data_IF_383535958589
#
_entry.id   IF_383535958589
#
_cell.length_a   1.000
_cell.length_b   1.000
_cell.length_c   1.000
_cell.angle_alpha   90.00
_cell.angle_beta   90.00
_cell.angle_gamma   90.00
#
_symmetry.space_group_name_H-M   'P 1'
#
loop_
_entity.id
_entity.type
_entity.pdbx_description
1 polymer ?
#
# COMPACT_ATOMS: atom_id res chain seq x y z
N UNK A 1 -62.34 -7.40 86.41
CA UNK A 1 -61.50 -6.89 87.81
C UNK A 1 -60.63 -6.50 86.91
N UNK A 2 -60.49 -4.95 86.25
CA UNK A 2 -59.82 -3.53 86.78
C UNK A 2 -58.33 -3.62 86.32
N UNK A 3 -57.83 -3.11 85.57
CA UNK A 3 -57.81 -1.58 85.43
C UNK A 3 -56.36 -1.51 84.39
N UNK A 4 -56.52 -0.24 83.52
CA UNK A 4 -55.33 0.52 82.80
C UNK A 4 -54.91 1.00 83.67
N UNK A 5 -53.91 1.75 83.42
CA UNK A 5 -54.04 3.16 82.89
C UNK A 5 -52.09 2.93 81.76
N UNK A 6 -52.21 4.13 80.97
CA UNK A 6 -51.99 5.47 80.23
C UNK A 6 -50.65 5.84 80.43
N UNK A 7 -50.32 6.34 79.39
CA UNK A 7 -49.20 7.40 79.13
C UNK A 7 -47.52 7.00 78.79
N UNK A 8 -47.14 7.47 77.90
CA UNK A 8 -46.39 8.59 77.42
C UNK A 8 -45.59 8.41 76.41
N UNK A 9 -46.15 8.98 74.94
CA UNK A 9 -45.43 9.54 73.78
C UNK A 9 -44.65 10.75 74.77
N UNK A 10 -42.98 10.93 73.90
CA UNK A 10 -42.66 11.68 72.92
C UNK A 10 -41.31 11.92 72.29
N UNK A 11 -41.55 12.25 71.29
CA UNK A 11 -40.38 12.55 70.62
C UNK A 11 -40.02 11.78 69.03
N UNK A 12 -40.77 12.63 68.37
CA UNK A 12 -40.22 12.47 67.26
C UNK A 12 -38.63 12.97 67.08
N UNK A 13 -37.73 12.62 66.27
CA UNK A 13 -36.43 13.63 65.97
C UNK A 13 -36.34 13.30 64.33
N UNK A 14 -36.32 14.54 63.58
CA UNK A 14 -36.12 14.14 61.59
C UNK A 14 -34.60 13.70 61.77
N UNK A 15 -34.21 12.45 61.35
CA UNK A 15 -32.60 12.27 61.41
C UNK A 15 -32.20 12.52 59.86
N UNK A 16 -31.39 13.01 59.86
CA UNK A 16 -30.81 13.82 58.66
C UNK A 16 -30.77 13.12 58.00
N UNK A 17 -30.90 12.82 56.56
CA UNK A 17 -30.55 11.98 55.10
C UNK A 17 -29.19 13.02 54.74
N UNK A 18 -28.20 11.68 55.59
CA UNK A 18 -26.99 12.03 54.82
C UNK A 18 -27.15 12.10 53.39
N UNK A 19 -27.07 12.97 51.92
CA UNK A 19 -26.44 12.17 50.85
C UNK A 19 -25.05 12.08 50.63
N UNK A 20 -25.18 10.63 50.56
CA UNK A 20 -24.04 9.93 49.69
C UNK A 20 -23.78 10.76 48.49
N UNK A 21 -22.62 11.30 48.64
CA UNK A 21 -21.98 12.47 47.30
C UNK A 21 -21.63 10.72 46.80
N UNK A 22 -21.98 10.13 45.46
CA UNK A 22 -21.17 9.09 44.89
C UNK A 22 -20.23 9.81 43.99
N UNK A 23 -19.11 9.53 43.54
CA UNK A 23 -17.77 10.07 43.19
C UNK A 23 -17.98 9.68 41.74
N UNK A 24 -18.40 11.25 41.28
CA UNK A 24 -18.36 10.73 39.56
C UNK A 24 -16.98 10.40 39.34
N UNK A 25 -17.43 9.55 38.78
CA UNK A 25 -15.82 8.72 38.08
C UNK A 25 -15.69 9.49 36.24
N UNK A 26 -15.34 10.50 36.46
CA UNK A 26 -14.83 11.03 35.22
C UNK A 26 -13.93 10.16 34.08
N UNK A 27 -14.89 9.30 33.28
CA UNK A 27 -13.96 8.56 32.61
C UNK A 27 -13.54 9.12 31.17
N UNK A 28 -12.41 9.11 31.40
CA UNK A 28 -11.47 9.99 30.33
C UNK A 28 -10.85 8.82 29.48
N UNK A 29 -12.59 9.27 28.16
CA UNK A 29 -12.25 8.44 27.46
C UNK A 29 -10.95 8.69 26.27
N UNK A 30 -9.84 8.37 26.00
CA UNK A 30 -8.16 7.99 25.42
C UNK A 30 -9.37 7.77 24.23
N UNK A 31 -9.03 8.76 23.31
CA UNK A 31 -9.14 8.70 21.91
C UNK A 31 -7.94 8.37 21.42
N UNK A 32 -7.53 6.90 21.21
CA UNK A 32 -6.63 6.05 20.33
C UNK A 32 -6.69 6.86 18.52
N UNK A 33 -5.75 7.13 18.54
CA UNK A 33 -5.80 7.47 17.01
C UNK A 33 -5.87 6.17 16.50
N UNK A 34 -6.88 6.10 15.81
CA UNK A 34 -7.17 4.46 14.56
C UNK A 34 -6.18 4.89 13.90
N UNK A 35 -5.36 3.43 13.89
CA UNK A 35 -4.50 3.22 12.72
C UNK A 35 -4.88 3.42 11.51
N UNK A 36 -4.73 4.41 11.05
CA UNK A 36 -5.00 4.80 9.47
C UNK A 36 -4.52 3.84 8.42
N UNK A 37 -5.34 2.61 8.41
CA UNK A 37 -5.03 1.48 7.34
C UNK A 37 -4.74 2.04 5.63
N UNK A 38 -3.71 1.85 5.31
CA UNK A 38 -3.58 2.01 3.66
C UNK A 38 -5.01 1.87 3.14
N UNK A 39 -5.46 2.83 2.45
CA UNK A 39 -6.49 2.75 1.13
C UNK A 39 -6.27 1.56 0.51
N UNK A 40 -6.79 0.84 0.62
CA UNK A 40 -6.57 -0.14 -0.78
C UNK A 40 -7.76 0.11 -1.93
N UNK A 41 -6.97 0.71 -3.02
CA UNK A 41 -8.03 0.96 -4.48
C UNK A 41 -8.47 0.10 -5.39
N UNK A 42 -7.86 -0.93 -5.40
CA UNK A 42 -7.79 -2.21 -6.46
C UNK A 42 -7.00 -3.60 -5.67
N UNK A 43 -7.45 -4.36 -6.22
CA UNK A 43 -6.69 -5.69 -5.66
C UNK A 43 -6.02 -6.48 -6.82
N UNK A 44 -4.90 -6.71 -6.29
CA UNK A 44 -3.93 -7.54 -7.61
C UNK A 44 -4.30 -8.31 -8.96
N UNK A 45 -5.51 -8.86 -8.46
CA UNK A 45 -6.26 -9.32 -9.32
C UNK A 45 -7.21 -8.68 -10.28
N UNK A 46 -7.63 -7.83 -9.78
CA UNK A 46 -8.39 -6.54 -10.67
C UNK A 46 -7.87 -5.89 -11.10
N UNK A 47 -6.77 -5.57 -10.76
CA UNK A 47 -5.74 -4.58 -11.59
C UNK A 47 -4.52 -5.44 -12.46
N UNK A 48 -4.84 -6.82 -12.58
CA UNK A 48 -4.41 -8.01 -13.47
C UNK A 48 -5.35 -7.95 -14.53
N UNK A 49 -6.25 -8.17 -14.35
CA UNK A 49 -7.68 -7.95 -15.29
C UNK A 49 -8.10 -6.89 -15.91
N UNK A 50 -7.41 -5.65 -15.07
CA UNK A 50 -7.75 -4.12 -16.14
C UNK A 50 -6.62 -4.32 -17.01
N UNK A 51 -5.88 -4.46 -16.54
CA UNK A 51 -4.11 -3.97 -17.54
C UNK A 51 -4.10 -5.68 -19.14
N UNK A 52 -4.79 -6.38 -18.45
CA UNK A 52 -5.04 -7.39 -19.15
C UNK A 52 -6.22 -8.01 -19.66
N UNK A 53 -7.00 -7.30 -20.08
CA UNK A 53 -8.12 -8.11 -20.12
C UNK A 53 -8.32 -9.26 -21.17
N UNK A 54 -9.38 -9.95 -21.20
CA UNK A 54 -9.13 -11.16 -22.16
C UNK A 54 -9.70 -10.89 -23.29
N UNK A 55 -9.36 -12.00 -24.05
CA UNK A 55 -8.59 -12.80 -24.43
C UNK A 55 -7.44 -12.89 -23.84
N UNK A 56 -6.89 -12.49 -23.10
CA UNK A 56 -5.39 -12.58 -22.83
C UNK A 56 -5.45 -13.67 -21.76
N UNK A 57 -4.00 -14.13 -21.68
CA UNK A 57 -3.49 -15.27 -20.87
C UNK A 57 -2.67 -14.70 -19.73
N UNK A 58 -2.62 -14.61 -18.29
CA UNK A 58 -1.92 -14.31 -17.14
C UNK A 58 -1.40 -15.40 -16.77
N UNK A 59 0.21 -15.69 -16.79
CA UNK A 59 1.04 -16.68 -16.22
C UNK A 59 2.06 -15.87 -15.30
N UNK A 60 1.19 -16.78 -14.08
CA UNK A 60 2.34 -16.45 -12.77
C UNK A 60 3.58 -17.54 -13.12
N UNK A 61 4.99 -16.30 -12.74
CA UNK A 61 6.35 -17.24 -12.59
C UNK A 61 6.69 -16.56 -11.56
N UNK A 62 7.77 -17.30 -10.55
CA UNK A 62 8.71 -16.64 -9.36
C UNK A 62 10.13 -17.28 -9.75
N UNK A 63 10.90 -16.62 -10.02
CA UNK A 63 12.22 -16.78 -10.04
C UNK A 63 13.07 -16.26 -8.75
N UNK A 64 13.89 -16.77 -8.11
CA UNK A 64 15.00 -16.66 -6.92
C UNK A 64 16.40 -16.06 -8.03
N UNK A 65 16.45 -14.40 -7.69
CA UNK A 65 17.97 -14.11 -7.70
C UNK A 65 19.11 -14.31 -6.91
N UNK A 66 20.00 -14.53 -7.68
CA UNK A 66 21.16 -14.96 -7.08
C UNK A 66 21.93 -13.57 -6.24
N UNK A 67 22.69 -13.90 -5.15
CA UNK A 67 23.18 -12.64 -4.40
C UNK A 67 24.09 -11.58 -5.34
N UNK A 68 24.68 -12.49 -6.42
CA UNK A 68 25.25 -11.35 -7.77
C UNK A 68 24.23 -10.44 -8.74
N UNK A 69 23.16 -11.27 -8.48
CA UNK A 69 22.13 -10.56 -9.66
C UNK A 69 21.64 -9.69 -8.80
N UNK A 70 21.13 -9.72 -7.57
CA UNK A 70 19.94 -8.73 -7.05
C UNK A 70 21.11 -7.34 -6.86
N UNK A 71 22.73 -7.82 -6.38
CA UNK A 71 23.54 -6.50 -6.49
C UNK A 71 23.76 -5.76 -7.82
N UNK A 72 23.37 -6.25 -9.17
CA UNK A 72 23.24 -5.85 -10.13
C UNK A 72 22.51 -5.18 -10.40
N UNK A 73 21.18 -5.77 -9.68
CA UNK A 73 19.72 -4.71 -9.76
C UNK A 73 20.13 -3.93 -8.95
N UNK A 74 20.34 -3.97 -7.45
CA UNK A 74 20.52 -2.94 -6.55
C UNK A 74 21.32 -1.52 -7.81
N UNK A 75 22.60 -1.80 -8.56
CA UNK A 75 23.21 -0.99 -8.95
C UNK A 75 22.72 -0.07 -10.42
N UNK A 76 21.88 -0.69 -10.88
CA UNK A 76 21.47 -0.61 -12.15
C UNK A 76 20.17 0.10 -11.57
N UNK A 77 18.97 -0.05 -10.64
CA UNK A 77 18.41 0.50 -10.31
C UNK A 77 18.96 2.08 -9.67
N UNK A 78 19.88 2.15 -8.89
CA UNK A 78 20.05 2.60 -7.75
C UNK A 78 19.02 2.95 -6.92
N UNK A 79 18.88 2.04 -6.70
CA UNK A 79 17.65 1.49 -5.30
C UNK A 79 17.66 0.28 -4.41
N UNK A 80 17.84 0.17 -3.22
CA UNK A 80 17.43 -1.20 -2.74
C UNK A 80 16.70 -2.46 -3.37
N UNK A 81 17.39 -3.73 -3.83
CA UNK A 81 16.61 -4.79 -3.79
C UNK A 81 16.45 -5.59 -2.56
N UNK A 82 15.65 -5.44 -1.77
CA UNK A 82 15.41 -6.03 -0.62
C UNK A 82 15.34 -7.63 -0.48
N UNK A 83 14.27 -8.25 -1.50
CA UNK A 83 13.96 -9.47 -2.03
C UNK A 83 14.87 -10.19 -3.22
N UNK A 84 15.34 -11.41 -2.42
CA UNK A 84 15.62 -12.27 -3.52
C UNK A 84 14.64 -13.06 -4.67
N UNK A 85 13.46 -13.21 -3.69
CA UNK A 85 11.97 -13.74 -4.38
C UNK A 85 11.49 -12.80 -5.56
N UNK A 86 11.48 -12.84 -6.74
CA UNK A 86 10.57 -11.66 -7.88
C UNK A 86 9.62 -12.96 -8.27
N UNK A 87 8.48 -12.12 -8.21
CA UNK A 87 7.19 -12.89 -8.73
C UNK A 87 7.02 -11.66 -10.02
N UNK A 88 6.28 -12.32 -11.17
CA UNK A 88 5.77 -11.93 -12.25
C UNK A 88 4.96 -12.42 -12.76
N UNK A 89 3.93 -11.70 -13.58
CA UNK A 89 3.00 -11.95 -13.94
C UNK A 89 3.13 -11.68 -15.77
N UNK A 90 3.37 -12.77 -16.30
CA UNK A 90 3.32 -12.39 -18.21
C UNK A 90 1.81 -12.45 -18.69
N UNK A 91 1.79 -11.57 -19.16
CA UNK A 91 0.09 -11.81 -20.33
C UNK A 91 0.45 -12.26 -21.52
N UNK A 92 -0.16 -13.20 -21.94
CA UNK A 92 0.09 -13.18 -23.52
C UNK A 92 -1.21 -13.65 -24.10
N UNK A 93 -1.24 -13.28 -25.45
CA UNK A 93 -2.01 -12.92 -26.38
C UNK A 93 -2.80 -14.51 -27.14
N UNK A 94 -3.75 -14.99 -27.74
CA UNK A 94 -4.28 -15.82 -28.12
C UNK A 94 -3.44 -16.86 -28.83
N UNK A 95 -2.39 -16.11 -29.61
CA UNK A 95 -1.11 -16.03 -30.54
C UNK A 95 -0.62 -16.44 -29.67
N UNK A 96 -0.15 -16.47 -28.60
CA UNK A 96 1.12 -16.83 -27.48
C UNK A 96 2.19 -15.60 -27.80
N UNK A 97 1.35 -14.24 -28.29
CA UNK A 97 2.72 -13.40 -27.91
C UNK A 97 2.48 -12.45 -26.72
N UNK A 98 3.53 -11.63 -26.02
CA UNK A 98 3.66 -11.72 -24.87
C UNK A 98 3.13 -9.89 -25.31
N UNK A 99 2.54 -10.10 -24.48
CA UNK A 99 1.73 -8.46 -24.34
C UNK A 99 2.65 -7.79 -23.07
N UNK A 100 2.79 -8.04 -22.43
CA UNK A 100 3.66 -6.98 -21.29
C UNK A 100 4.19 -8.07 -20.04
N UNK A 101 4.55 -7.41 -19.25
CA UNK A 101 4.88 -8.27 -17.98
C UNK A 101 4.44 -7.38 -16.61
N UNK A 102 3.78 -7.91 -15.54
CA UNK A 102 3.14 -7.21 -14.28
C UNK A 102 4.15 -7.40 -13.26
N UNK A 103 4.37 -6.56 -12.47
CA UNK A 103 5.28 -7.06 -11.26
C UNK A 103 4.47 -5.93 -10.22
N UNK A 104 5.06 -6.50 -8.99
CA UNK A 104 3.75 -5.56 -7.65
C UNK A 104 5.29 -5.15 -7.02
N UNK A 105 5.05 -4.48 -6.38
CA UNK A 105 6.28 -3.29 -5.65
C UNK A 105 5.60 -3.15 -4.61
N UNK A 106 6.23 -3.60 -3.39
CA UNK A 106 5.51 -2.90 -1.98
C UNK A 106 6.99 -2.39 -1.25
N UNK A 107 6.31 -1.15 -1.00
CA UNK A 107 7.71 -0.04 0.06
C UNK A 107 6.95 0.85 0.51
N UNK A 108 7.64 1.26 1.18
CA UNK A 108 8.01 2.50 2.51
C UNK A 108 7.64 3.46 1.78
N UNK A 109 6.88 4.58 1.86
CA UNK A 109 6.98 6.10 1.78
C UNK A 109 6.50 7.08 3.12
N UNK A 110 7.93 7.61 3.63
CA UNK A 110 8.21 7.97 4.82
C UNK A 110 7.61 7.34 6.02
N UNK A 111 6.20 6.56 6.60
CA UNK A 111 6.33 5.67 7.65
C UNK A 111 4.92 4.82 7.35
N UNK A 112 4.23 4.88 5.97
CA UNK A 112 3.35 4.21 5.70
C UNK A 112 3.92 3.20 4.19
N UNK A 113 2.92 2.39 4.18
CA UNK A 113 2.89 1.01 2.87
C UNK A 113 2.08 2.02 1.59
N UNK A 114 2.76 1.67 0.77
CA UNK A 114 2.87 1.68 -0.82
C UNK A 114 2.59 0.69 -1.53
N UNK A 115 1.45 0.10 -2.26
CA UNK A 115 1.71 -0.83 -2.85
C UNK A 115 1.34 -0.29 -4.72
N UNK A 116 2.49 -0.73 -5.77
CA UNK A 116 2.23 -0.45 -7.04
C UNK A 116 1.96 -1.40 -8.05
N UNK A 117 1.42 -1.63 -8.79
CA UNK A 117 1.58 -2.62 -10.25
C UNK A 117 2.47 -1.99 -11.08
N UNK A 118 3.37 -2.33 -11.63
CA UNK A 118 4.25 -1.89 -12.74
C UNK A 118 4.30 -2.74 -13.94
N UNK A 119 3.37 -2.68 -14.82
CA UNK A 119 3.52 -3.29 -16.41
C UNK A 119 5.02 -2.67 -17.35
N UNK A 120 5.57 -3.58 -17.20
CA UNK A 120 6.67 -3.57 -18.76
C UNK A 120 6.27 -3.90 -20.02
N UNK A 121 5.89 -3.31 -21.06
CA UNK A 121 5.81 -3.91 -22.57
C UNK A 121 7.00 -4.83 -23.07
N UNK A 122 6.88 -5.37 -23.80
CA UNK A 122 7.84 -5.84 -24.99
C UNK A 122 9.07 -5.20 -25.03
N UNK A 123 8.94 -4.11 -25.71
CA UNK A 123 10.34 -3.57 -26.13
C UNK A 123 11.05 -2.89 -24.77
N UNK A 124 10.67 -3.45 -23.47
CA UNK A 124 11.34 -3.04 -21.93
C UNK A 124 10.97 -1.91 -21.96
N UNK A 125 10.22 -1.05 -22.29
CA UNK A 125 9.57 0.26 -21.35
C UNK A 125 8.33 -0.28 -20.78
N UNK A 126 8.51 0.80 -19.69
CA UNK A 126 6.91 1.12 -18.50
C UNK A 126 5.65 1.26 -19.73
N UNK A 127 4.89 0.14 -19.77
CA UNK A 127 3.53 0.26 -20.19
C UNK A 127 2.95 1.21 -19.28
N UNK A 128 2.66 0.74 -17.71
CA UNK A 128 1.85 2.00 -17.01
C UNK A 128 2.39 1.46 -15.43
N UNK A 129 1.81 2.28 -14.67
CA UNK A 129 2.36 2.47 -13.25
C UNK A 129 0.77 2.98 -12.45
N UNK A 130 0.43 2.05 -11.83
CA UNK A 130 -0.76 1.94 -11.13
C UNK A 130 -0.86 1.76 -9.46
N UNK A 131 -1.50 2.74 -8.63
CA UNK A 131 -0.88 2.70 -6.64
C UNK A 131 -2.31 2.08 -6.81
N UNK A 132 -1.71 0.80 -6.20
CA UNK A 132 -3.33 -0.19 -5.83
C UNK A 132 -3.98 0.15 -4.08
N UNK A 133 -2.29 0.56 -3.11
CA UNK A 133 -2.68 1.23 -2.08
C UNK A 133 -2.42 1.94 -1.68
N UNK A 134 -2.29 2.55 -1.00
CA UNK A 134 -1.24 4.10 -0.17
C UNK A 134 -1.93 4.11 1.54
N UNK A 135 -0.73 4.17 1.96
CA UNK A 135 -0.91 4.12 3.45
C UNK A 135 -0.60 5.44 4.04
N UNK A 136 0.02 6.74 3.51
CA UNK A 136 -0.21 8.10 3.43
C UNK A 136 -1.41 8.64 3.07
N UNK A 137 -0.93 9.80 3.40
CA UNK A 137 -2.52 10.87 3.37
C UNK A 137 -2.56 11.30 1.92
N UNK A 138 -3.49 11.17 1.31
CA UNK A 138 -4.05 11.32 -0.37
C UNK A 138 -3.55 12.33 -0.58
N UNK A 139 -3.21 13.50 0.13
CA UNK A 139 -2.46 14.83 0.22
C UNK A 139 -1.21 14.40 -0.95
N UNK A 140 -0.62 13.62 -0.39
CA UNK A 140 1.18 13.22 -0.65
C UNK A 140 1.04 12.24 -1.76
N UNK A 141 -0.46 11.92 -2.51
CA UNK A 141 0.13 11.15 -3.82
C UNK A 141 -0.08 12.25 -4.68
N UNK A 142 1.34 12.29 -6.25
CA UNK A 142 1.25 12.12 -7.13
C UNK A 142 0.20 13.11 -7.85
N UNK A 143 -0.67 13.73 -8.45
CA UNK A 143 -1.66 14.76 -9.07
C UNK A 143 -0.80 14.66 -10.85
N UNK A 144 -2.12 15.05 -11.36
CA UNK A 144 -2.23 16.09 -12.95
C UNK A 144 -1.56 14.93 -13.73
N UNK A 145 -1.64 13.56 -13.68
CA UNK A 145 -1.35 12.97 -14.29
C UNK A 145 0.37 12.41 -14.32
N UNK A 146 1.37 12.55 -13.41
CA UNK A 146 2.61 12.12 -13.23
C UNK A 146 3.02 10.84 -13.34
N UNK A 147 1.52 10.05 -12.90
CA UNK A 147 2.15 8.36 -13.54
C UNK A 147 2.32 8.44 -14.55
N UNK A 148 1.75 8.99 -15.74
CA UNK A 148 1.43 8.62 -17.24
C UNK A 148 3.09 9.11 -17.62
N UNK A 149 3.41 10.02 -17.20
CA UNK A 149 5.29 10.83 -17.40
C UNK A 149 5.98 9.38 -17.29
N UNK A 150 6.22 8.38 -16.60
CA UNK A 150 6.80 7.65 -16.56
C UNK A 150 6.32 6.36 -17.54
N UNK A 151 5.64 6.44 -18.58
CA UNK A 151 4.76 5.54 -19.92
C UNK A 151 5.61 5.98 -20.75
N UNK A 152 6.44 4.66 -21.33
CA UNK A 152 7.25 4.96 -22.22
C UNK A 152 8.49 4.74 -21.89
N UNK A 153 8.71 5.20 -21.00
CA UNK A 153 10.18 4.99 -20.36
C UNK A 153 10.88 3.63 -20.17
N UNK A 154 12.50 3.78 -20.43
CA UNK A 154 12.99 2.85 -20.25
C UNK A 154 14.31 3.16 -19.18
N UNK A 155 14.77 1.78 -18.51
CA UNK A 155 15.92 1.76 -17.57
C UNK A 155 16.86 3.12 -17.90
N UNK A 156 17.35 2.55 -19.01
CA UNK A 156 18.53 4.09 -19.43
C UNK A 156 17.88 5.40 -19.83
N UNK A 157 16.74 5.84 -19.30
CA UNK A 157 16.16 7.11 -19.61
C UNK A 157 16.34 7.81 -18.40
N UNK A 158 17.22 7.26 -16.86
CA UNK A 158 17.53 7.60 -16.28
C UNK A 158 15.85 8.70 -15.34
N UNK A 159 15.64 7.67 -15.05
CA UNK A 159 14.26 7.86 -14.04
C UNK A 159 13.82 8.28 -12.97
N UNK A 160 14.92 9.40 -12.79
CA UNK A 160 15.23 10.11 -11.62
C UNK A 160 14.18 11.68 -11.34
N UNK A 161 13.39 11.93 -10.25
CA UNK A 161 12.86 13.14 -9.76
C UNK A 161 13.72 13.89 -9.78
N UNK A 162 13.44 15.32 -10.59
CA UNK A 162 14.39 16.69 -10.97
C UNK A 162 15.28 16.36 -12.13
N UNK A 163 15.32 15.41 -13.15
CA UNK A 163 15.77 14.86 -13.74
C UNK A 163 14.68 14.62 -15.07
N UNK A 164 14.43 13.46 -15.70
CA UNK A 164 13.71 12.60 -16.21
C UNK A 164 12.02 12.84 -16.34
N UNK A 165 12.00 12.89 -14.70
CA UNK A 165 10.60 13.18 -13.93
C UNK A 165 10.47 14.38 -13.18
N UNK A 166 9.42 15.80 -13.09
CA UNK A 166 8.87 17.09 -12.60
C UNK A 166 8.97 16.65 -11.27
N UNK A 167 9.47 16.82 -10.75
CA UNK A 167 8.73 17.47 -8.89
C UNK A 167 7.12 17.50 -8.46
N UNK A 168 6.53 17.22 -7.70
CA UNK A 168 5.47 17.71 -7.66
C UNK A 168 5.51 18.15 -6.02
N UNK A 169 4.93 19.31 -5.69
CA UNK A 169 5.17 19.55 -4.68
C UNK A 169 4.14 19.02 -3.75
N UNK A 170 4.50 18.83 -2.72
CA UNK A 170 3.52 18.33 -1.49
C UNK A 170 3.68 16.39 -1.79
N UNK A 171 4.21 16.28 -3.17
CA UNK A 171 4.39 14.67 -2.64
C UNK A 171 5.99 14.08 -3.52
N UNK A 172 6.75 14.95 -3.33
CA UNK A 172 8.32 14.91 -3.61
C UNK A 172 8.59 13.36 -2.70
N UNK A 173 8.32 12.93 -1.86
CA UNK A 173 9.05 11.50 -1.47
C UNK A 173 8.15 10.54 -1.99
N UNK A 174 6.49 10.56 -2.12
CA UNK A 174 5.65 9.70 -3.05
C UNK A 174 7.07 9.48 -4.38
N UNK A 175 6.67 10.64 -5.06
CA UNK A 175 7.41 10.37 -6.62
C UNK A 175 8.54 10.17 -6.50
N UNK A 176 9.69 10.18 -5.27
CA UNK A 176 11.01 9.73 -5.33
C UNK A 176 10.74 7.91 -4.89
N UNK A 177 9.96 7.44 -3.91
CA UNK A 177 9.85 6.38 -4.04
C UNK A 177 9.19 5.47 -5.17
N UNK A 178 8.07 5.79 -5.94
CA UNK A 178 7.76 5.11 -7.18
C UNK A 178 8.56 5.08 -8.84
N UNK A 179 9.39 6.25 -8.61
CA UNK A 179 10.75 6.25 -9.04
C UNK A 179 11.53 5.13 -9.15
N UNK A 180 11.75 4.86 -7.85
CA UNK A 180 12.68 4.02 -7.54
C UNK A 180 12.33 2.50 -7.97
N UNK A 181 10.95 2.65 -7.54
CA UNK A 181 9.88 1.53 -7.32
C UNK A 181 9.66 0.61 -9.37
N UNK A 182 9.85 1.71 -9.93
CA UNK A 182 9.90 1.43 -11.05
C UNK A 182 11.55 0.85 -11.50
N UNK A 183 12.58 1.57 -11.40
CA UNK A 183 14.44 1.45 -11.73
C UNK A 183 13.96 0.28 -11.55
N UNK A 184 14.09 -0.29 -9.75
CA UNK A 184 14.09 -1.67 -9.22
C UNK A 184 13.51 -2.81 -10.32
N UNK A 185 12.12 -2.57 -10.68
CA UNK A 185 11.46 -3.70 -11.48
C UNK A 185 12.06 -3.60 -13.21
N UNK A 186 12.39 -2.05 -13.31
CA UNK A 186 12.79 -2.06 -15.19
C UNK A 186 14.24 -3.02 -14.74
N UNK A 187 15.34 -2.96 -13.67
CA UNK A 187 16.71 -3.86 -13.54
C UNK A 187 16.38 -5.25 -13.83
N UNK A 188 15.02 -5.60 -12.43
CA UNK A 188 15.08 -6.99 -12.19
C UNK A 188 14.24 -7.47 -13.52
N UNK A 189 13.52 -6.90 -14.36
CA UNK A 189 12.77 -7.34 -15.80
C UNK A 189 13.98 -7.52 -16.68
N UNK A 190 15.19 -6.56 -16.97
CA UNK A 190 16.21 -7.03 -17.77
C UNK A 190 17.34 -7.84 -17.51
N UNK A 191 17.52 -7.94 -15.83
CA UNK A 191 17.88 -9.69 -15.40
C UNK A 191 17.58 -10.68 -15.78
N UNK A 192 16.46 -10.61 -15.87
CA UNK A 192 15.48 -12.07 -15.88
C UNK A 192 15.04 -12.54 -17.13
N UNK A 193 14.95 -11.18 -18.41
CA UNK A 193 14.63 -11.63 -19.69
C UNK A 193 12.62 -11.71 -19.59
N UNK A 194 12.73 -11.58 -20.81
CA UNK A 194 11.08 -11.60 -21.05
C UNK A 194 10.89 -13.42 -20.61
N UNK A 195 9.51 -13.39 -19.86
CA UNK A 195 8.91 -14.97 -19.77
C UNK A 195 8.71 -15.56 -20.89
N UNK A 196 9.27 -16.75 -20.69
CA UNK A 196 8.76 -17.84 -22.68
C UNK A 196 7.20 -18.12 -21.81
N UNK A 197 6.04 -18.14 -23.09
CA UNK A 197 4.92 -18.86 -22.71
C UNK A 197 5.26 -20.37 -22.25
N UNK A 198 4.36 -20.65 -21.52
CA UNK A 198 4.60 -21.76 -21.32
C UNK A 198 3.72 -22.93 -21.92
N UNK A 199 4.49 -23.55 -22.21
CA UNK A 199 3.42 -24.88 -23.14
C UNK A 199 2.52 -25.63 -22.10
N UNK A 200 0.86 -26.03 -22.81
CA UNK A 200 0.29 -26.29 -21.32
C UNK A 200 0.44 -27.95 -21.67
#
# INVERSE_FOLDING_TARGET
MSRSPIFSDPGVSPGARRLRRAPALLALAVLLPGAAGAAVFETQEQALARAFPPPARVVRSTSFLSEGQREAAQRAAQAPVDSAVVTRYAAFGPDGTLLGTAYFDAHVVRTAREVLMVVVAPDRGVRSVDVLAFGEPQDYMPRGGWLKRVEGKKQEDGLFVGRALAHVTGATLTTRAIAAAVRRVLAVHSLLGDPAPQEK
#
